data_IF_785533018319
#
_entry.id   IF_785533018319
#
_cell.length_a   1.000
_cell.length_b   1.000
_cell.length_c   1.000
_cell.angle_alpha   90.00
_cell.angle_beta   90.00
_cell.angle_gamma   90.00
#
_symmetry.space_group_name_H-M   'P 1'
#
loop_
_entity.id
_entity.type
_entity.pdbx_description
1 polymer ?
#
# COMPACT_ATOMS: atom_id res chain seq x y z
N UNK A 1 -8.63 -19.67 1.17
CA UNK A 1 -8.88 -20.04 2.24
C UNK A 1 -7.54 -19.53 3.08
N UNK A 2 -7.98 -18.27 3.83
CA UNK A 2 -7.03 -18.25 5.17
C UNK A 2 -7.54 -19.19 6.04
N UNK A 3 -6.36 -19.50 6.95
CA UNK A 3 -6.41 -20.51 7.92
C UNK A 3 -5.61 -19.64 9.35
N UNK A 4 -6.12 -18.54 10.04
CA UNK A 4 -5.44 -17.79 11.29
C UNK A 4 -5.62 -18.27 12.33
N UNK A 5 -6.62 -18.73 12.49
CA UNK A 5 -7.60 -18.61 14.12
C UNK A 5 -6.70 -20.60 14.91
N UNK A 6 -5.60 -20.08 15.65
CA UNK A 6 -4.59 -19.21 16.13
C UNK A 6 -3.49 -19.57 15.12
N UNK A 7 -3.09 -18.39 14.95
CA UNK A 7 -1.62 -18.74 14.24
C UNK A 7 -0.42 -17.78 14.81
N UNK A 8 0.82 -17.98 14.20
CA UNK A 8 1.90 -17.04 14.68
C UNK A 8 1.89 -15.95 14.65
N UNK A 9 1.22 -15.11 13.42
CA UNK A 9 1.61 -13.64 13.25
C UNK A 9 0.52 -13.02 14.49
N UNK A 10 -0.72 -13.62 14.98
CA UNK A 10 -1.77 -13.33 15.55
C UNK A 10 -0.94 -12.96 17.56
N UNK A 11 0.35 -13.74 17.36
CA UNK A 11 0.93 -13.76 19.12
C UNK A 11 2.16 -12.75 18.96
N UNK A 12 1.92 -12.07 18.35
CA UNK A 12 3.10 -10.93 17.93
C UNK A 12 2.66 -9.19 18.88
N UNK A 13 3.62 -9.08 19.81
CA UNK A 13 3.18 -8.32 20.54
C UNK A 13 4.15 -6.88 20.89
N UNK A 14 3.45 -5.75 21.12
CA UNK A 14 4.49 -4.42 21.41
C UNK A 14 5.95 -5.02 21.98
N UNK A 15 6.41 -5.84 22.83
CA UNK A 15 7.76 -6.34 23.12
C UNK A 15 8.74 -7.12 22.53
N UNK A 16 7.69 -7.69 20.91
CA UNK A 16 8.98 -8.14 20.03
C UNK A 16 9.33 -7.27 19.27
N UNK A 17 9.10 -6.02 19.47
CA UNK A 17 9.09 -5.02 18.18
C UNK A 17 10.46 -4.77 18.35
N UNK A 18 11.39 -4.59 17.57
CA UNK A 18 12.53 -4.01 17.71
C UNK A 18 12.89 -2.39 17.33
N UNK A 19 12.36 -1.70 18.31
CA UNK A 19 12.68 -0.37 18.38
C UNK A 19 13.75 0.28 17.30
N UNK A 20 15.41 -0.48 17.81
CA UNK A 20 16.36 -0.17 17.48
C UNK A 20 16.52 -0.20 15.26
N UNK A 21 15.65 -1.53 15.16
CA UNK A 21 15.33 -1.81 14.10
C UNK A 21 14.64 -0.15 13.17
N UNK A 22 13.62 -0.16 13.82
CA UNK A 22 12.87 0.89 13.18
C UNK A 22 13.27 2.28 13.06
N UNK A 23 14.19 2.22 13.91
CA UNK A 23 15.05 3.53 13.79
C UNK A 23 16.18 4.13 13.16
N UNK A 24 16.40 3.17 12.60
CA UNK A 24 17.17 2.51 11.36
C UNK A 24 16.36 3.03 10.11
N UNK A 25 15.55 2.59 9.99
CA UNK A 25 14.46 2.20 8.81
C UNK A 25 14.34 3.99 8.25
N UNK A 26 14.46 3.50 6.75
CA UNK A 26 13.91 5.28 6.44
C UNK A 26 12.18 5.09 5.99
N UNK A 27 11.50 4.14 5.89
CA UNK A 27 10.76 3.85 5.91
C UNK A 27 9.94 2.33 6.75
N UNK A 28 8.93 2.38 7.34
CA UNK A 28 8.01 1.55 7.31
C UNK A 28 7.40 0.91 6.99
N UNK A 29 6.64 0.00 6.39
CA UNK A 29 5.05 -0.65 5.77
C UNK A 29 4.14 -1.61 6.58
N UNK A 30 3.01 -1.22 6.77
CA UNK A 30 2.30 -2.24 7.20
C UNK A 30 1.07 -2.40 6.20
N UNK A 31 -0.28 -3.53 6.77
CA UNK A 31 -1.17 -3.23 6.41
C UNK A 31 -2.27 -3.67 7.07
N UNK A 32 -3.49 -3.89 7.06
CA UNK A 32 -4.73 -3.66 7.70
C UNK A 32 -4.63 -4.74 8.54
N UNK A 33 -4.26 -6.39 8.14
CA UNK A 33 -4.56 -7.61 8.92
C UNK A 33 -3.89 -7.31 10.00
N UNK A 34 -2.53 -7.15 10.53
CA UNK A 34 -2.36 -6.69 11.79
C UNK A 34 -3.24 -5.66 12.66
N UNK A 35 -4.03 -5.16 12.10
CA UNK A 35 -4.93 -4.35 13.16
C UNK A 35 -6.38 -4.67 13.78
N UNK A 36 -6.20 -5.89 13.37
CA UNK A 36 -7.63 -6.90 13.48
C UNK A 36 -7.79 -7.07 14.89
N UNK A 37 -7.04 -7.66 15.56
CA UNK A 37 -7.22 -7.90 16.85
C UNK A 37 -5.91 -7.92 17.55
N UNK A 38 -6.03 -7.90 18.94
CA UNK A 38 -5.13 -7.54 20.22
C UNK A 38 -4.21 -8.99 20.45
N UNK A 39 -2.74 -8.94 20.33
CA UNK A 39 -1.87 -8.62 20.70
C UNK A 39 -1.27 -7.45 19.29
N UNK A 40 -1.62 -8.16 18.17
CA UNK A 40 -0.63 -7.44 17.21
C UNK A 40 -1.22 -6.25 16.71
N UNK A 41 -2.50 -5.60 17.20
CA UNK A 41 -2.85 -4.17 16.93
C UNK A 41 -1.48 -3.31 17.66
N UNK A 42 -1.73 -4.02 18.87
CA UNK A 42 -0.78 -2.79 20.24
C UNK A 42 0.77 -2.83 19.19
N UNK A 43 1.22 -3.54 18.85
CA UNK A 43 2.60 -4.24 18.19
C UNK A 43 2.59 -3.06 17.04
N UNK A 44 1.41 -3.45 16.41
CA UNK A 44 1.96 -2.59 14.89
C UNK A 44 2.11 -0.68 15.26
N UNK A 45 1.24 -0.80 16.15
CA UNK A 45 0.89 0.85 16.38
C UNK A 45 1.52 2.18 16.72
N UNK A 46 2.16 0.36 17.93
CA UNK A 46 3.54 1.17 18.56
C UNK A 46 5.13 0.70 17.38
N UNK A 47 5.22 0.27 16.60
CA UNK A 47 6.20 -0.05 15.71
C UNK A 47 6.27 1.26 14.75
N UNK A 48 4.49 1.77 14.39
CA UNK A 48 4.77 2.94 13.87
C UNK A 48 4.64 4.61 14.16
N UNK A 49 3.93 4.38 15.79
CA UNK A 49 4.48 5.50 16.67
C UNK A 49 6.35 5.45 16.40
N UNK A 50 6.98 4.59 16.97
CA UNK A 50 8.44 4.86 16.97
C UNK A 50 8.62 5.23 15.37
N UNK A 51 8.38 4.96 14.99
CA UNK A 51 8.83 4.98 13.28
C UNK A 51 8.51 6.39 13.11
N UNK A 52 7.46 6.98 13.72
CA UNK A 52 7.39 8.68 13.38
C UNK A 52 8.22 9.19 14.40
N UNK A 53 8.26 8.80 15.83
CA UNK A 53 9.04 9.66 16.33
C UNK A 53 10.61 9.85 15.88
N UNK A 54 11.26 8.53 15.32
CA UNK A 54 12.27 8.80 14.66
C UNK A 54 12.58 9.70 13.09
N UNK A 55 11.20 10.31 12.86
CA UNK A 55 11.28 11.07 11.60
C UNK A 55 11.36 9.88 10.56
N UNK A 56 10.71 8.83 10.54
CA UNK A 56 10.50 7.86 9.26
C UNK A 56 9.17 8.21 8.70
N UNK A 57 9.22 7.62 7.35
CA UNK A 57 8.26 7.73 6.29
C UNK A 57 7.24 6.58 6.93
N UNK A 58 6.05 6.65 7.46
CA UNK A 58 4.95 5.51 7.12
C UNK A 58 4.10 4.78 6.25
N UNK A 59 3.99 4.30 5.85
CA UNK A 59 3.90 3.68 4.44
C UNK A 59 2.44 2.56 5.13
N UNK A 60 0.88 2.69 4.32
CA UNK A 60 0.49 1.58 4.42
C UNK A 60 -0.29 1.37 3.48
N UNK A 61 -0.74 0.17 3.37
CA UNK A 61 -1.91 -0.33 2.40
C UNK A 61 -2.79 -1.43 3.11
N UNK A 62 -4.08 -1.22 3.23
CA UNK A 62 -5.18 -1.39 3.85
C UNK A 62 -5.34 -3.40 3.82
N UNK A 63 -5.38 -3.77 2.19
CA UNK A 63 -5.25 -4.98 2.08
C UNK A 63 -6.32 -5.62 2.53
N UNK A 64 -7.71 -4.84 2.33
CA UNK A 64 -8.82 -5.38 3.08
C UNK A 64 -9.29 -7.08 2.60
N UNK A 65 -9.66 -7.60 3.72
CA UNK A 65 -9.62 -9.23 4.03
C UNK A 65 -10.60 -9.29 4.90
N UNK A 66 -12.45 -9.01 3.97
CA UNK A 66 -13.47 -8.84 5.08
C UNK A 66 -13.64 -10.02 5.87
N UNK A 67 -13.18 -11.31 5.16
CA UNK A 67 -13.37 -12.56 6.25
C UNK A 67 -12.43 -12.90 7.26
N UNK A 68 -12.04 -12.17 7.79
CA UNK A 68 -10.93 -11.87 8.92
C UNK A 68 -11.60 -10.84 10.01
N UNK A 69 -12.01 -10.00 9.22
CA UNK A 69 -12.91 -9.27 10.38
C UNK A 69 -14.53 -9.48 11.47
N UNK A 70 -14.54 -9.02 12.53
CA UNK A 70 -15.74 -8.91 12.89
C UNK A 70 -16.84 -9.46 11.84
N UNK A 71 -16.98 -7.67 11.25
CA UNK A 71 -17.92 -7.65 10.62
C UNK A 71 -17.21 -6.53 9.68
N UNK A 72 -18.17 -5.54 8.77
CA UNK A 72 -17.86 -4.59 7.78
C UNK A 72 -17.46 -3.42 8.88
N UNK A 73 -18.02 -3.09 9.69
CA UNK A 73 -17.71 -1.62 10.66
C UNK A 73 -16.24 -2.24 11.13
N UNK A 74 -16.22 -2.91 11.57
CA UNK A 74 -14.87 -3.51 12.90
C UNK A 74 -13.44 -3.49 11.26
N UNK A 75 -13.93 -3.65 10.10
CA UNK A 75 -13.20 -3.60 9.04
C UNK A 75 -12.31 -2.14 8.84
N UNK A 76 -14.08 -1.02 8.78
CA UNK A 76 -13.87 0.26 8.39
C UNK A 76 -13.01 0.70 9.35
N UNK A 77 -13.13 0.63 10.62
CA UNK A 77 -12.72 1.42 11.85
C UNK A 77 -11.49 1.20 11.72
N UNK A 78 -11.05 -0.17 11.69
CA UNK A 78 -9.86 -0.40 11.89
C UNK A 78 -8.87 -0.03 10.69
N UNK A 79 -9.05 -0.28 9.42
CA UNK A 79 -8.31 0.65 8.18
C UNK A 79 -8.30 2.05 8.54
N UNK A 80 -9.44 2.39 8.92
CA UNK A 80 -9.13 4.32 9.03
C UNK A 80 -7.95 4.38 9.92
N UNK A 81 -8.13 3.97 11.16
CA UNK A 81 -7.10 3.73 12.25
C UNK A 81 -5.96 3.77 11.83
N UNK A 82 -5.05 2.61 10.90
CA UNK A 82 -3.84 2.85 10.09
C UNK A 82 -3.63 3.90 9.44
N UNK A 83 -4.73 4.29 8.35
CA UNK A 83 -4.65 5.54 7.19
C UNK A 83 -4.51 7.05 8.29
N UNK A 84 -4.95 7.04 9.31
CA UNK A 84 -4.53 8.31 9.96
C UNK A 84 -3.34 8.74 10.82
N UNK A 85 -2.35 7.53 10.53
CA UNK A 85 -1.29 7.48 11.07
C UNK A 85 -0.05 7.32 10.47
N UNK A 86 -0.52 7.28 8.88
CA UNK A 86 0.60 6.75 7.43
C UNK A 86 0.86 8.50 7.01
N UNK A 87 1.66 8.45 6.30
CA UNK A 87 2.25 9.78 5.87
C UNK A 87 2.43 8.87 3.69
N UNK A 88 2.12 8.17 3.86
CA UNK A 88 2.11 7.49 2.33
C UNK A 88 1.10 6.46 2.27
N UNK A 89 -0.21 6.26 1.83
CA UNK A 89 -1.40 5.83 1.64
C UNK A 89 -1.61 5.13 -0.10
N UNK A 90 -1.43 3.39 -0.18
CA UNK A 90 -2.07 3.06 -1.28
C UNK A 90 -3.47 2.05 -0.81
N UNK A 91 -4.67 2.45 -1.62
CA UNK A 91 -5.91 2.23 -1.53
C UNK A 91 -6.32 1.07 -2.87
N UNK A 92 -6.67 -0.20 -3.05
CA UNK A 92 -7.56 -0.27 -4.23
C UNK A 92 -8.99 0.57 -4.57
N UNK A 93 -9.69 1.16 -5.84
CA UNK A 93 -10.95 1.72 -5.88
C UNK A 93 -11.90 1.09 -5.26
N UNK A 94 -11.99 -0.42 -4.85
CA UNK A 94 -12.94 -1.00 -3.79
C UNK A 94 -13.00 -0.67 -2.51
N UNK A 95 -11.25 -0.58 -2.32
CA UNK A 95 -11.23 -0.29 -0.44
C UNK A 95 -11.46 1.58 -0.44
N UNK A 96 -11.36 2.30 -1.66
CA UNK A 96 -11.67 3.44 -1.24
C UNK A 96 -12.94 4.16 -1.29
N UNK A 97 -14.00 3.33 -2.08
CA UNK A 97 -15.51 2.81 -1.90
C UNK A 97 -15.89 2.64 -0.93
N UNK A 98 -15.32 1.92 -0.43
CA UNK A 98 -15.67 0.56 0.88
C UNK A 98 -15.62 1.58 2.46
N UNK A 99 -14.37 2.75 2.53
CA UNK A 99 -14.31 3.59 3.44
C UNK A 99 -14.84 4.57 3.56
N UNK A 100 -15.59 5.15 2.23
CA UNK A 100 -16.13 6.46 2.27
C UNK A 100 -17.85 6.25 1.44
N UNK A 101 -18.16 5.49 0.79
CA UNK A 101 -19.42 5.12 0.30
C UNK A 101 -19.04 5.76 -1.05
N UNK A 102 -18.10 6.07 -1.35
CA UNK A 102 -18.05 7.27 -2.80
C UNK A 102 -17.35 6.11 -3.87
N UNK A 103 -18.23 6.27 -5.23
CA UNK A 103 -17.63 5.60 -6.31
C UNK A 103 -16.70 6.75 -7.19
N UNK A 104 -16.83 7.70 -6.75
CA UNK A 104 -15.64 8.96 -7.49
C UNK A 104 -14.72 8.95 -6.74
N UNK A 105 -13.70 8.36 -7.57
CA UNK A 105 -11.87 7.94 -6.73
C UNK A 105 -11.79 9.74 -6.14
N UNK A 106 -11.55 10.56 -6.83
CA UNK A 106 -11.26 11.99 -6.53
C UNK A 106 -12.14 12.02 -5.19
N UNK A 107 -13.20 11.90 -4.86
CA UNK A 107 -14.31 12.22 -4.20
C UNK A 107 -13.65 11.69 -2.76
N UNK A 108 -13.63 10.24 -2.57
CA UNK A 108 -13.03 9.35 -2.11
C UNK A 108 -11.49 9.69 -1.32
N UNK A 109 -10.63 9.91 -2.40
CA UNK A 109 -9.37 10.24 -2.09
C UNK A 109 -9.32 11.61 -1.18
N UNK A 110 -10.16 12.65 -1.31
CA UNK A 110 -10.89 13.72 -0.61
C UNK A 110 -11.31 14.39 0.55
N UNK A 111 -11.84 12.41 0.87
CA UNK A 111 -12.45 12.60 1.69
C UNK A 111 -11.84 11.69 3.03
N UNK A 112 -10.66 11.04 2.43
CA UNK A 112 -9.77 10.31 3.63
C UNK A 112 -8.34 11.18 3.71
N UNK A 113 -8.61 12.23 3.03
CA UNK A 113 -7.01 13.28 3.29
C UNK A 113 -6.96 13.59 4.32
N UNK A 114 -5.98 13.48 5.24
CA UNK A 114 -5.51 14.46 6.65
C UNK A 114 -4.45 15.14 5.96
N UNK A 115 -4.04 16.05 6.94
CA UNK A 115 -2.39 17.03 7.06
C UNK A 115 -1.42 16.18 6.79
N UNK A 116 -1.27 14.83 7.56
CA UNK A 116 0.16 14.50 7.40
C UNK A 116 0.15 13.63 6.43
N UNK A 117 -0.78 13.34 5.27
CA UNK A 117 -0.53 12.51 4.18
C UNK A 117 0.00 13.43 3.12
N UNK A 118 1.29 12.76 2.51
CA UNK A 118 2.23 13.26 1.59
C UNK A 118 1.70 12.48 -0.04
N UNK A 119 1.44 11.33 0.20
CA UNK A 119 0.73 10.82 -1.25
C UNK A 119 0.06 9.76 -0.78
N UNK A 120 -1.22 9.88 -1.44
CA UNK A 120 -2.52 8.81 -1.45
C UNK A 120 -2.89 8.23 -3.14
N UNK A 121 -2.22 7.13 -3.31
CA UNK A 121 -2.06 6.27 -4.42
C UNK A 121 -3.36 5.50 -4.38
N UNK A 122 -4.61 5.38 -5.09
CA UNK A 122 -5.48 4.77 -5.50
C UNK A 122 -5.31 3.44 -6.93
N UNK A 123 -5.56 2.63 -7.42
CA UNK A 123 -5.23 1.39 -7.70
C UNK A 123 -6.70 0.85 -8.85
N UNK A 124 -6.74 0.71 -9.61
CA UNK A 124 -8.05 0.54 -10.46
C UNK A 124 -7.48 -0.81 -11.27
N UNK A 125 -7.08 -1.65 -11.23
CA UNK A 125 -6.61 -2.78 -12.02
C UNK A 125 -6.21 -2.98 -13.00
N UNK A 126 -6.37 -3.01 -14.00
CA UNK A 126 -6.63 -3.02 -15.18
C UNK A 126 -6.32 -1.54 -16.20
N UNK A 127 -7.24 -0.73 -15.39
CA UNK A 127 -7.12 0.98 -15.55
C UNK A 127 -6.08 1.62 -15.24
N UNK A 128 -5.74 1.33 -14.04
CA UNK A 128 -4.10 1.69 -13.78
C UNK A 128 -4.05 2.15 -12.32
N UNK A 129 -3.65 3.52 -12.06
CA UNK A 129 -3.71 4.20 -11.26
C UNK A 129 -3.81 5.28 -10.66
N UNK A 130 -4.70 6.41 -9.79
CA UNK A 130 -4.68 7.61 -9.57
C UNK A 130 -3.71 7.80 -8.11
N UNK A 131 -3.34 9.13 -8.45
CA UNK A 131 -2.30 9.88 -7.32
C UNK A 131 -3.10 11.13 -7.04
N UNK A 132 -2.69 11.50 -5.67
CA UNK A 132 -3.12 12.90 -5.50
C UNK A 132 -1.61 12.86 -4.02
N UNK A 133 -2.02 14.04 -4.13
CA UNK A 133 -0.69 14.92 -3.25
C UNK A 133 -1.23 16.14 -2.57
N UNK A 134 -1.02 16.73 -1.80
CA UNK A 134 -1.22 18.36 -1.73
C UNK A 134 -1.45 19.37 -2.94
N UNK A 135 -0.22 19.05 -4.16
CA UNK A 135 -0.42 20.54 -4.84
C UNK A 135 -0.48 19.55 -6.13
N UNK A 136 -0.53 18.19 -6.38
CA UNK A 136 -1.07 17.40 -7.43
C UNK A 136 -2.21 15.91 -7.41
N UNK A 137 -2.78 16.06 -8.74
CA UNK A 137 -3.67 14.77 -8.73
C UNK A 137 -3.60 14.41 -10.46
N UNK A 138 -3.17 13.04 -10.48
CA UNK A 138 -3.26 12.70 -11.53
C UNK A 138 -3.50 10.98 -11.60
N UNK A 139 -3.36 10.29 -13.20
CA UNK A 139 -3.87 9.24 -13.78
C UNK A 139 -2.72 8.83 -14.14
N UNK A 140 -2.72 7.54 -14.20
CA UNK A 140 -1.33 6.77 -14.87
C UNK A 140 -2.24 4.82 -15.21
N UNK A 141 -2.64 5.05 -16.75
CA UNK A 141 -2.54 3.65 -17.35
C UNK A 141 -2.17 2.87 -16.78
N UNK A 142 -2.76 1.25 -16.73
CA UNK A 142 -2.07 0.57 -16.47
C UNK A 142 -1.67 0.25 -17.85
N UNK A 143 -1.06 -1.01 -17.95
CA UNK A 143 -0.12 -2.01 -19.13
C UNK A 143 -1.30 -3.13 -19.56
N UNK A 144 -1.72 -3.78 -20.95
CA UNK A 144 -2.44 -5.28 -20.93
C UNK A 144 -1.07 -5.88 -21.10
N UNK A 145 -1.88 -6.79 -19.86
CA UNK A 145 -0.97 -7.95 -19.93
C UNK A 145 -1.90 -9.41 -20.09
N UNK A 146 -1.63 -10.82 -20.12
CA UNK A 146 -2.41 -11.48 -20.36
C UNK A 146 -2.16 -12.23 -18.87
N UNK A 147 -3.36 -12.09 -18.15
CA UNK A 147 -3.40 -12.24 -16.63
C UNK A 147 -3.68 -13.65 -16.41
N UNK A 148 -2.79 -14.75 -15.54
CA UNK A 148 -3.06 -15.59 -15.02
C UNK A 148 -3.15 -15.91 -13.58
N UNK A 149 -2.87 -14.92 -12.87
CA UNK A 149 -2.94 -14.92 -11.45
C UNK A 149 -3.05 -13.41 -10.97
N UNK A 150 -4.08 -12.92 -10.08
CA UNK A 150 -4.22 -11.49 -9.87
C UNK A 150 -3.22 -11.08 -8.60
N UNK A 151 -2.73 -12.73 -7.74
CA UNK A 151 -2.34 -12.09 -6.64
C UNK A 151 -0.72 -11.60 -6.44
N UNK A 152 -1.01 -11.18 -5.33
CA UNK A 152 -0.10 -9.76 -5.53
C UNK A 152 0.33 -8.59 -6.27
N UNK A 153 -0.61 -8.64 -6.98
CA UNK A 153 -0.30 -7.53 -8.31
C UNK A 153 -0.18 -5.98 -7.23
N UNK A 154 -1.24 -6.08 -6.20
CA UNK A 154 -0.91 -4.78 -5.40
C UNK A 154 0.29 -5.10 -4.28
N UNK A 155 0.88 -5.55 -4.01
CA UNK A 155 1.82 -6.34 -2.89
C UNK A 155 3.01 -5.82 -4.25
N UNK A 156 3.05 -5.81 -5.31
CA UNK A 156 4.28 -5.54 -6.37
C UNK A 156 4.05 -4.04 -6.86
N UNK A 157 2.69 -3.38 -6.54
CA UNK A 157 2.47 -2.43 -6.97
C UNK A 157 3.28 -1.34 -5.73
N UNK A 158 3.24 -1.82 -4.69
CA UNK A 158 3.61 -1.39 -3.16
C UNK A 158 5.06 -1.21 -3.57
N UNK A 159 5.96 -2.40 -4.02
CA UNK A 159 7.34 -2.69 -3.75
C UNK A 159 7.47 -1.84 -4.48
N UNK A 160 6.92 -1.77 -5.75
CA UNK A 160 7.67 -0.42 -7.49
C UNK A 160 7.47 0.77 -6.73
N UNK A 161 6.33 1.32 -6.31
CA UNK A 161 5.92 2.35 -5.44
C UNK A 161 7.77 3.16 -4.20
N UNK A 162 7.33 1.96 -3.32
CA UNK A 162 8.39 1.97 -2.09
C UNK A 162 9.47 2.17 -2.55
N UNK A 163 10.49 1.65 -3.66
CA UNK A 163 11.93 1.20 -4.21
C UNK A 163 12.05 2.75 -4.50
N UNK A 164 11.30 3.20 -5.36
CA UNK A 164 11.01 4.24 -6.20
C UNK A 164 11.41 5.71 -4.83
N UNK A 165 10.41 5.32 -3.55
CA UNK A 165 10.36 6.26 -2.66
C UNK A 165 11.75 6.55 -1.60
N UNK A 166 12.50 4.89 -1.59
CA UNK A 166 13.21 4.69 -0.57
C UNK A 166 14.61 5.71 -1.61
N UNK A 167 14.55 5.55 -2.86
CA UNK A 167 15.80 6.07 -3.66
C UNK A 167 15.83 7.14 -3.45
N UNK A 168 14.67 7.61 -3.80
CA UNK A 168 14.45 10.07 -3.78
C UNK A 168 12.68 9.98 -3.56
N UNK A 169 12.87 10.47 -1.69
CA UNK A 169 11.47 10.73 -1.76
C UNK A 169 11.23 12.19 -2.04
N UNK A 170 11.95 12.96 -3.14
CA UNK A 170 11.54 14.13 -3.32
C UNK A 170 11.21 14.24 -4.67
N UNK A 171 10.19 12.55 -5.33
CA UNK A 171 9.60 12.30 -6.42
C UNK A 171 8.11 12.49 -6.25
N UNK A 172 7.76 12.62 -4.68
CA UNK A 172 6.33 13.18 -4.82
C UNK A 172 6.20 14.85 -4.84
N UNK A 173 7.24 15.77 -5.11
CA UNK A 173 7.38 17.04 -5.37
C UNK A 173 7.39 17.31 -6.83
N UNK A 174 7.42 16.66 -7.80
CA UNK A 174 7.75 16.48 -8.96
C UNK A 174 6.55 16.22 -9.78
N UNK A 175 5.83 16.08 -9.98
CA UNK A 175 4.48 15.72 -10.90
C UNK A 175 4.98 14.66 -11.99
N UNK A 176 5.88 15.32 -12.80
CA UNK A 176 6.49 14.42 -14.16
C UNK A 176 7.12 12.72 -13.23
N UNK A 177 7.87 13.32 -12.43
CA UNK A 177 9.08 12.00 -11.82
C UNK A 177 8.00 11.10 -11.43
N UNK A 178 6.72 11.54 -10.38
CA UNK A 178 5.80 10.59 -9.60
C UNK A 178 5.14 10.14 -10.56
N UNK A 179 4.84 10.83 -11.66
CA UNK A 179 3.81 9.93 -13.31
C UNK A 179 4.85 8.54 -13.29
N UNK A 180 5.78 9.31 -13.85
CA UNK A 180 7.07 7.78 -14.07
C UNK A 180 7.29 6.80 -12.96
N UNK A 181 7.04 6.80 -11.69
CA UNK A 181 7.25 6.46 -10.15
C UNK A 181 6.08 5.46 -10.24
N UNK A 182 4.57 5.87 -10.60
CA UNK A 182 3.46 5.58 -10.91
C UNK A 182 3.12 4.58 -11.97
N UNK A 183 3.86 4.83 -12.90
CA UNK A 183 4.53 3.74 -14.77
C UNK A 183 4.81 2.64 -13.74
N UNK A 184 6.18 2.67 -13.48
CA UNK A 184 7.09 1.75 -12.71
C UNK A 184 6.51 1.10 -12.09
N UNK A 185 5.68 1.20 -10.67
CA UNK A 185 4.65 0.94 -10.06
C UNK A 185 3.66 -0.17 -10.80
N UNK A 186 2.89 0.50 -11.79
CA UNK A 186 1.85 -0.06 -12.55
C UNK A 186 2.35 -1.69 -13.28
N UNK A 187 3.42 -1.44 -13.66
CA UNK A 187 4.61 -2.12 -14.31
C UNK A 187 4.45 -3.35 -13.50
N UNK A 188 5.39 -3.17 -12.10
CA UNK A 188 5.77 -4.28 -11.19
C UNK A 188 4.03 -5.30 -10.99
N UNK A 189 3.62 -4.21 -11.08
CA UNK A 189 2.20 -4.88 -10.99
C UNK A 189 1.36 -5.69 -11.71
N UNK A 190 1.50 -5.54 -12.82
CA UNK A 190 0.84 -5.94 -13.93
C UNK A 190 2.04 -7.48 -14.03
N UNK A 191 3.10 -7.03 -14.37
CA UNK A 191 3.94 -8.19 -14.32
C UNK A 191 3.60 -9.44 -13.58
N UNK A 192 3.51 -9.31 -11.99
CA UNK A 192 3.22 -9.59 -11.03
C UNK A 192 2.08 -10.65 -11.04
N UNK A 193 1.16 -10.19 -12.50
CA UNK A 193 -0.26 -11.39 -12.84
C UNK A 193 0.17 -12.04 -13.60
N UNK A 194 1.41 -12.17 -14.07
CA UNK A 194 1.52 -13.00 -15.35
C UNK A 194 2.28 -14.45 -15.53
N UNK A 195 2.01 -14.87 -13.86
CA UNK A 195 2.65 -16.31 -13.05
C UNK A 195 1.42 -16.56 -12.47
N UNK A 196 1.52 -17.82 -11.68
CA UNK A 196 1.05 -18.66 -10.67
C UNK A 196 2.09 -17.89 -9.42
N UNK A 197 0.91 -17.33 -8.38
CA UNK A 197 1.50 -17.09 -6.85
C UNK A 197 2.48 -15.67 -7.26
N UNK A 198 2.21 -15.34 -5.48
CA UNK A 198 2.32 -13.58 -5.46
C UNK A 198 3.73 -13.17 -5.54
N UNK A 199 4.80 -14.18 -4.44
CA UNK A 199 6.10 -13.99 -4.42
C UNK A 199 6.72 -14.44 -5.69
N UNK A 200 6.63 -15.89 -6.54
CA UNK A 200 7.54 -16.19 -7.46
C UNK A 200 7.20 -15.26 -8.77
N UNK A 201 5.48 -14.70 -8.73
CA UNK A 201 5.49 -13.43 -10.41
C UNK A 201 6.28 -12.24 -9.94
N UNK A 202 6.81 -12.10 -8.81
CA UNK A 202 7.50 -10.43 -8.64
C UNK A 202 8.98 -10.11 -9.58
N UNK A 203 8.62 -9.61 -10.65
CA UNK A 203 9.45 -9.09 -11.31
C UNK A 203 10.82 -8.77 -10.53
N UNK A 204 12.07 -8.93 -11.09
CA UNK A 204 13.45 -8.28 -10.64
C UNK A 204 13.23 -6.62 -11.81
N UNK A 205 13.92 -5.86 -11.17
CA UNK A 205 14.12 -4.35 -11.70
C UNK A 205 14.38 -4.75 -13.53
N UNK A 206 15.04 -5.46 -13.75
CA UNK A 206 16.01 -5.73 -15.18
C UNK A 206 14.88 -5.82 -15.89
N UNK A 207 13.74 -6.60 -15.48
CA UNK A 207 12.44 -7.39 -16.03
C UNK A 207 11.51 -6.49 -16.08
N UNK A 208 11.24 -5.30 -15.38
CA UNK A 208 10.35 -4.44 -15.36
C UNK A 208 10.60 -3.32 -16.08
N UNK A 209 12.34 -2.93 -16.52
CA UNK A 209 12.63 -1.62 -17.42
C UNK A 209 13.06 -2.19 -18.85
N UNK A 210 12.88 -3.71 -19.02
CA UNK A 210 13.01 -4.51 -20.43
C UNK A 210 11.08 -4.44 -20.88
N UNK A 211 10.33 -4.55 -20.05
CA UNK A 211 8.55 -4.55 -20.30
C UNK A 211 8.46 -3.10 -20.85
N UNK A 212 8.37 -2.33 -19.91
CA UNK A 212 8.16 -0.69 -19.83
C UNK A 212 9.07 -0.08 -21.54
N UNK A 213 10.40 -0.52 -22.01
CA UNK A 213 11.31 -0.17 -22.83
C UNK A 213 10.15 -0.68 -24.58
N UNK A 214 9.53 -1.99 -24.03
CA UNK A 214 8.51 -2.38 -25.37
C UNK A 214 7.01 -2.12 -25.24
N UNK A 215 6.63 -0.70 -24.87
CA UNK A 215 5.43 -0.37 -24.55
C UNK A 215 5.42 1.25 -25.21
#
# INVERSE_FOLDING_TARGET
MFYRHPSADMLFTPRDVNVEAIHRAKLLHFGSISLISEPPRGATLYAVDAARAAGGLVSYDPNLRLPLWLDADAAREGMLLGLRKAQLVKLSDDESAFLTGLNDVRAACRALWHQDLKLMVVTRGRTGCTYVTPDFFGEVPSFTVEAVDATGAGDGFVAGLLQGLLADPTLIRDEARLRELCRFANAVGALATTQRGAIPALPDRTRVLEFLRGQ
#
